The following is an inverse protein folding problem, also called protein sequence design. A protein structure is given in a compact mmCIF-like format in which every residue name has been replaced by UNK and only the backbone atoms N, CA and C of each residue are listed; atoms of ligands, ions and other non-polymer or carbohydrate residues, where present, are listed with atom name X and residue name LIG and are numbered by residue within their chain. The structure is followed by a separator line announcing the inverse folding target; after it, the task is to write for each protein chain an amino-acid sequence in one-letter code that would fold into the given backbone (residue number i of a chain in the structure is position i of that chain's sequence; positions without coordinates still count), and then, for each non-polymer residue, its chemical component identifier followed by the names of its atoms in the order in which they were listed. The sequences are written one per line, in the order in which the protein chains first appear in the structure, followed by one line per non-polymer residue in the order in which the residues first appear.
data_IF_571175725678
#
_entry.id   IF_571175725678
#
_cell.length_a   1.000
_cell.length_b   1.000
_cell.length_c   1.000
_cell.angle_alpha   90.00
_cell.angle_beta   90.00
_cell.angle_gamma   90.00
#
_symmetry.space_group_name_H-M   'P 1'
#
loop_
_entity.id
_entity.type
_entity.pdbx_description
1 polymer ?
#
# COMPACT_ATOMS: atom_id res chain seq x y z
N UNK A 1 -34.39 -0.12 10.26
CA UNK A 1 -32.99 0.43 9.62
C UNK A 1 -31.79 0.54 10.86
N UNK A 2 -31.65 -0.86 10.84
CA UNK A 2 -30.49 -1.46 11.48
C UNK A 2 -29.10 -1.19 10.52
N UNK A 3 -28.42 0.00 10.71
CA UNK A 3 -27.44 0.48 10.10
C UNK A 3 -25.74 -0.92 10.40
N UNK A 4 -25.69 -1.82 10.00
CA UNK A 4 -24.50 -2.51 10.41
C UNK A 4 -23.30 -1.75 10.35
N UNK A 5 -23.06 -1.17 11.45
CA UNK A 5 -21.85 -0.30 12.01
C UNK A 5 -20.82 -1.60 11.47
N UNK A 6 -20.12 -2.30 10.60
CA UNK A 6 -18.97 -2.82 10.50
C UNK A 6 -17.64 -2.49 11.18
N UNK A 7 -17.82 -3.03 12.23
CA UNK A 7 -16.34 -2.75 13.23
C UNK A 7 -15.12 -2.39 12.19
N UNK A 8 -14.58 -1.80 12.15
CA UNK A 8 -13.59 -1.01 11.65
C UNK A 8 -12.21 -1.85 11.75
N UNK A 9 -11.64 -2.43 10.77
CA UNK A 9 -10.34 -3.24 10.93
C UNK A 9 -9.33 -2.56 11.23
N UNK A 10 -8.57 -2.60 12.19
CA UNK A 10 -7.41 -1.93 12.56
C UNK A 10 -6.35 -2.95 12.64
N UNK A 11 -5.58 -2.63 11.21
CA UNK A 11 -4.09 -3.32 11.63
C UNK A 11 -3.07 -2.84 11.79
N UNK A 12 -2.31 -3.06 12.98
CA UNK A 12 -0.74 -2.78 13.05
C UNK A 12 0.42 -2.76 12.41
N UNK A 13 0.94 -1.67 12.50
CA UNK A 13 1.89 -1.53 10.67
C UNK A 13 3.13 -2.50 11.43
N UNK A 14 3.28 -2.70 13.03
CA UNK A 14 4.84 -3.73 13.62
C UNK A 14 5.98 -2.67 13.97
N UNK A 15 5.11 -1.66 13.59
CA UNK A 15 6.17 -0.62 14.60
C UNK A 15 5.21 0.51 15.54
N UNK A 16 5.39 0.62 16.28
CA UNK A 16 4.05 0.90 17.77
C UNK A 16 4.50 2.45 17.96
N UNK A 17 5.72 3.13 17.20
CA UNK A 17 5.53 4.53 17.28
C UNK A 17 4.30 5.09 16.39
N UNK A 18 5.10 4.34 15.35
CA UNK A 18 3.91 4.27 14.16
C UNK A 18 1.97 4.85 14.54
N UNK A 19 2.31 3.43 14.97
CA UNK A 19 0.84 2.98 15.05
C UNK A 19 0.09 3.71 16.61
N UNK A 20 0.88 4.44 17.21
CA UNK A 20 0.74 5.36 18.17
C UNK A 20 0.53 6.88 17.13
N UNK A 21 1.14 6.95 15.85
CA UNK A 21 1.11 8.49 15.08
C UNK A 21 -0.93 8.28 14.44
N UNK A 22 -0.18 7.05 13.36
CA UNK A 22 -1.67 6.93 12.64
C UNK A 22 -3.03 6.17 12.87
N UNK A 23 -2.79 5.57 14.11
CA UNK A 23 -3.43 4.50 14.37
C UNK A 23 -3.42 2.97 14.15
N UNK A 24 -2.85 2.80 13.14
CA UNK A 24 -2.39 1.34 12.01
C UNK A 24 -2.98 1.84 10.92
N UNK A 25 -2.90 0.80 10.28
CA UNK A 25 -3.93 1.16 9.12
C UNK A 25 -5.14 0.37 9.03
N UNK A 26 -5.54 1.82 8.98
CA UNK A 26 -7.47 1.83 9.34
C UNK A 26 -8.51 1.58 8.40
N UNK A 27 -9.06 0.96 8.98
CA UNK A 27 -10.41 0.27 7.78
C UNK A 27 -10.75 1.56 7.35
N UNK A 28 -11.89 1.49 6.02
CA UNK A 28 -12.45 2.64 5.13
C UNK A 28 -11.28 3.67 4.83
N UNK A 29 -9.85 3.49 5.31
CA UNK A 29 -8.87 4.31 4.53
C UNK A 29 -7.75 3.66 3.58
N UNK A 30 -7.19 4.55 2.61
CA UNK A 30 -6.39 4.36 1.65
C UNK A 30 -5.12 5.08 2.13
N UNK A 31 -4.62 3.81 2.36
CA UNK A 31 -2.85 4.10 2.93
C UNK A 31 -1.63 4.04 1.84
N UNK A 32 -1.26 5.10 1.82
CA UNK A 32 -0.06 4.98 0.44
C UNK A 32 1.21 5.57 0.83
N UNK A 33 2.38 4.27 0.39
CA UNK A 33 3.69 4.08 0.55
C UNK A 33 4.00 4.42 -0.33
N UNK A 34 5.14 5.18 0.02
CA UNK A 34 5.98 5.41 -1.55
C UNK A 34 7.44 5.97 -0.87
N UNK A 35 8.55 5.71 -1.91
CA UNK A 35 9.60 6.06 -1.68
C UNK A 35 10.59 5.50 -2.97
N UNK A 36 11.97 5.83 -2.71
CA UNK A 36 13.08 4.87 -3.52
C UNK A 36 13.19 3.77 -3.81
N UNK A 37 13.58 3.30 -4.93
CA UNK A 37 13.75 1.76 -4.72
C UNK A 37 15.21 1.16 -3.57
N UNK A 38 14.10 -0.23 -2.96
CA UNK A 38 14.54 -0.88 -2.07
C UNK A 38 14.74 0.13 -1.00
N UNK A 39 13.95 1.14 -0.61
CA UNK A 39 13.75 1.71 0.75
C UNK A 39 12.56 1.03 1.83
N UNK A 40 12.01 -0.37 1.47
CA UNK A 40 11.58 -0.70 2.30
C UNK A 40 10.02 -1.23 2.27
N UNK A 41 9.36 -0.61 1.03
CA UNK A 41 7.86 -0.28 0.67
C UNK A 41 6.93 -1.84 0.89
N UNK A 42 7.40 -2.66 -0.17
CA UNK A 42 7.24 -3.91 0.18
C UNK A 42 7.37 -5.18 1.54
N UNK A 43 8.33 -4.39 1.91
CA UNK A 43 9.09 -5.24 3.35
C UNK A 43 7.76 -4.90 4.43
N UNK A 44 7.05 -3.73 4.66
CA UNK A 44 6.65 -3.11 5.51
C UNK A 44 4.70 -3.05 5.06
N UNK A 45 4.45 -3.87 3.78
CA UNK A 45 3.26 -4.01 3.12
C UNK A 45 3.20 -5.48 3.32
N UNK A 46 3.98 -6.08 3.24
CA UNK A 46 4.35 -7.51 3.68
C UNK A 46 3.84 -7.77 5.31
N UNK A 47 4.72 -7.04 5.92
CA UNK A 47 4.43 -7.39 7.44
C UNK A 47 2.98 -6.78 7.84
N UNK A 48 2.50 -5.73 7.12
CA UNK A 48 0.93 -5.70 7.32
C UNK A 48 -0.01 -6.93 6.69
N UNK A 49 0.21 -7.68 5.50
CA UNK A 49 -0.05 -8.77 5.47
C UNK A 49 -0.10 -9.89 6.13
N UNK A 50 1.04 -9.93 6.92
CA UNK A 50 1.35 -11.11 8.01
C UNK A 50 0.01 -10.98 9.63
N UNK A 51 0.03 -9.52 9.49
CA UNK A 51 -0.39 -8.90 10.81
C UNK A 51 -1.77 -9.66 10.70
N UNK A 52 -2.44 -8.63 9.61
CA UNK A 52 -3.91 -9.11 8.86
C UNK A 52 -4.20 -10.57 9.03
N UNK A 53 -3.39 -11.34 8.58
CA UNK A 53 -3.55 -12.73 8.53
C UNK A 53 -3.48 -13.45 10.08
N UNK A 54 -2.46 -12.76 11.08
CA UNK A 54 -2.61 -13.63 12.33
C UNK A 54 -3.87 -12.57 12.76
N UNK A 55 -4.76 -11.49 12.70
CA UNK A 55 -6.01 -11.46 13.50
C UNK A 55 -7.17 -12.14 12.53
N UNK A 56 -6.96 -13.75 11.93
CA UNK A 56 -7.78 -14.47 11.15
C UNK A 56 -8.20 -13.77 10.15
N UNK A 57 -7.88 -12.54 9.38
CA UNK A 57 -8.43 -12.29 7.86
C UNK A 57 -7.84 -12.77 7.05
N UNK A 58 -8.05 -12.82 5.60
CA UNK A 58 -8.11 -12.69 4.11
C UNK A 58 -6.90 -11.82 4.00
N UNK A 59 -6.23 -11.90 2.81
CA UNK A 59 -5.54 -10.74 2.92
C UNK A 59 -5.28 -10.87 0.71
N UNK A 60 -5.97 -9.48 -0.34
CA UNK A 60 -5.71 -9.63 -1.51
C UNK A 60 -4.86 -8.59 -1.34
N UNK A 61 -3.56 -9.59 -2.24
CA UNK A 61 -2.20 -9.25 -2.77
C UNK A 61 -2.47 -8.63 -4.79
N UNK A 62 -2.45 -7.59 -4.69
CA UNK A 62 -2.30 -7.41 -6.41
C UNK A 62 -0.62 -7.31 -6.78
N UNK A 63 -0.53 -7.94 -7.36
CA UNK A 63 1.05 -7.87 -7.74
C UNK A 63 1.04 -7.07 -9.04
N UNK A 64 1.05 -5.75 -8.81
CA UNK A 64 1.35 -5.08 -10.42
C UNK A 64 2.60 -4.93 -11.37
N UNK A 65 2.23 -5.56 -12.06
CA UNK A 65 4.04 -5.68 -12.94
C UNK A 65 4.47 -7.10 -12.78
N UNK A 66 3.99 -7.95 -12.02
CA UNK A 66 4.50 -9.33 -11.50
C UNK A 66 5.84 -9.44 -11.15
N UNK A 67 5.79 -8.27 -10.18
CA UNK A 67 7.33 -7.71 -9.78
C UNK A 67 7.85 -8.50 -8.25
N UNK A 68 6.50 -9.49 -8.08
CA UNK A 68 6.95 -10.11 -6.54
C UNK A 68 7.58 -10.77 -6.23
N UNK A 69 8.60 -11.05 -5.46
CA UNK A 69 9.56 -11.82 -5.08
C UNK A 69 8.78 -13.01 -4.11
N UNK A 70 8.63 -13.90 -4.62
CA UNK A 70 7.89 -15.00 -4.10
C UNK A 70 8.25 -15.34 -2.81
N UNK A 71 9.68 -15.98 -3.00
CA UNK A 71 10.67 -15.96 -1.75
C UNK A 71 10.65 -14.88 -0.60
N UNK A 72 10.58 -13.80 -0.57
CA UNK A 72 10.50 -12.86 0.26
C UNK A 72 9.07 -12.66 0.87
N UNK A 73 8.41 -12.76 -0.07
CA UNK A 73 7.06 -13.18 0.43
C UNK A 73 6.60 -14.16 1.63
N UNK A 74 7.33 -15.51 1.45
CA UNK A 74 6.98 -16.76 2.09
C UNK A 74 7.88 -16.53 3.46
N UNK A 75 9.18 -15.71 3.12
CA UNK A 75 9.99 -15.57 4.39
C UNK A 75 9.20 -14.84 5.55
N UNK A 76 8.74 -13.74 5.06
CA UNK A 76 7.88 -12.72 5.68
C UNK A 76 6.81 -13.37 6.69
N UNK A 77 5.97 -14.24 5.61
CA UNK A 77 5.05 -14.91 6.19
C UNK A 77 5.23 -15.77 7.41
N UNK A 78 6.80 -16.85 6.73
CA UNK A 78 6.65 -17.74 7.67
C UNK A 78 7.34 -17.29 9.11
N UNK A 79 8.16 -16.27 8.98
CA UNK A 79 8.85 -15.72 10.12
C UNK A 79 8.20 -15.14 11.23
N UNK A 80 6.94 -14.41 10.04
CA UNK A 80 5.51 -14.16 11.40
C UNK A 80 4.87 -14.66 12.00
N UNK A 81 4.58 -16.62 11.67
CA UNK A 81 3.60 -17.96 11.50
C UNK A 81 2.54 -17.28 11.22
N UNK A 82 2.14 -16.67 9.80
CA UNK A 82 1.00 -16.43 9.14
C UNK A 82 0.71 -17.53 8.56
N UNK A 83 -0.69 -17.70 8.36
CA UNK A 83 -1.29 -18.94 7.41
C UNK A 83 -1.23 -18.71 5.77
N UNK A 84 0.16 -18.77 4.91
CA UNK A 84 0.04 -18.16 3.76
C UNK A 84 -0.86 -19.11 2.95
N UNK A 85 -2.04 -19.62 2.86
CA UNK A 85 -3.22 -20.23 2.41
C UNK A 85 -4.28 -18.47 2.78
N UNK A 86 -3.94 -17.77 3.69
CA UNK A 86 -5.01 -16.98 3.76
C UNK A 86 -4.66 -15.52 2.89
N UNK A 87 -3.06 -15.95 2.21
CA UNK A 87 -2.83 -14.83 1.22
C UNK A 87 -2.97 -14.65 -0.49
N UNK A 88 -3.97 -14.58 -1.05
CA UNK A 88 -4.36 -14.27 -2.24
C UNK A 88 -3.91 -13.00 -3.24
N UNK A 89 -2.86 -13.97 -3.69
CA UNK A 89 -1.69 -12.93 -4.82
C UNK A 89 -2.60 -13.23 -5.98
N UNK A 90 -2.84 -12.13 -7.02
CA UNK A 90 -3.21 -11.57 -7.86
C UNK A 90 -2.36 -10.66 -8.55
N UNK A 91 -1.36 -11.41 -9.78
CA UNK A 91 -0.69 -10.66 -10.62
C UNK A 91 -1.08 -10.35 -12.00
N UNK A 92 -0.72 -9.26 -12.27
CA UNK A 92 -1.32 -8.11 -12.69
C UNK A 92 0.03 -7.97 -13.56
N UNK A 93 -0.61 -8.06 -15.10
CA UNK A 93 0.65 -7.48 -16.16
C UNK A 93 0.67 -6.06 -16.64
N UNK A 94 -0.74 -5.48 -16.57
CA UNK A 94 -0.55 -4.05 -17.53
C UNK A 94 -1.53 -3.27 -16.67
N UNK A 95 -1.91 -1.94 -17.32
CA UNK A 95 -2.78 -0.88 -17.00
C UNK A 95 -4.01 -1.47 -16.89
N UNK A 96 -4.40 -2.25 -18.11
CA UNK A 96 -5.46 -2.34 -18.63
C UNK A 96 -6.60 -3.65 -17.62
N UNK A 97 -5.65 -5.06 -17.48
CA UNK A 97 -5.70 -5.51 -16.40
C UNK A 97 -5.81 -4.79 -14.96
N UNK A 98 -4.97 -4.20 -14.81
CA UNK A 98 -5.17 -3.64 -13.23
C UNK A 98 -6.23 -2.91 -12.91
N UNK A 99 -7.12 -2.29 -13.73
CA UNK A 99 -7.86 -1.60 -13.87
C UNK A 99 -9.60 -2.54 -13.93
N UNK A 100 -9.42 -3.61 -14.42
CA UNK A 100 -10.25 -4.62 -14.35
C UNK A 100 -10.07 -5.42 -13.17
N UNK A 101 -9.12 -5.61 -12.36
CA UNK A 101 -9.07 -6.08 -11.14
C UNK A 101 -9.53 -5.13 -10.13
N UNK A 102 -9.04 -3.76 -10.29
CA UNK A 102 -9.76 -2.85 -9.37
C UNK A 102 -11.61 -2.79 -9.47
N UNK A 103 -12.06 -3.04 -10.43
CA UNK A 103 -13.62 -2.99 -10.77
C UNK A 103 -14.23 -4.16 -10.56
N UNK A 104 -13.25 -5.21 -10.11
CA UNK A 104 -13.91 -6.50 -9.86
C UNK A 104 -13.94 -6.87 -8.14
N UNK A 105 -12.53 -5.86 -7.77
CA UNK A 105 -12.53 -5.52 -6.11
C UNK A 105 -13.95 -4.90 -5.77
N UNK A 106 -14.32 -3.59 -6.28
CA UNK A 106 -15.51 -2.79 -6.01
C UNK A 106 -17.01 -3.57 -6.55
N UNK A 107 -17.10 -4.66 -7.19
CA UNK A 107 -18.09 -5.23 -7.66
C UNK A 107 -18.52 -6.28 -6.27
N UNK A 108 -16.70 -7.11 -5.99
CA UNK A 108 -17.26 -8.04 -4.95
C UNK A 108 -16.00 -8.37 -3.82
N UNK A 109 -15.46 -8.00 -2.94
CA UNK A 109 -14.66 -8.34 -1.83
C UNK A 109 -15.46 -9.10 -0.75
N UNK A 110 -14.47 -10.20 -0.66
CA UNK A 110 -15.03 -11.35 0.59
C UNK A 110 -14.91 -10.22 1.76
N UNK A 111 -16.15 -11.27 2.41
CA UNK A 111 -16.17 -10.51 3.96
C UNK A 111 -15.43 -11.65 4.87
N UNK A 112 -14.27 -12.03 4.49
CA UNK A 112 -13.14 -12.16 5.16
C UNK A 112 -11.80 -12.03 4.77
N UNK A 113 -11.73 -10.92 3.91
CA UNK A 113 -10.75 -9.71 3.43
C UNK A 113 -10.84 -8.98 4.79
N UNK A 114 -9.49 -8.96 5.15
CA UNK A 114 -9.02 -7.54 6.09
C UNK A 114 -8.32 -6.75 5.54
N UNK A 115 -7.75 -6.84 4.58
CA UNK A 115 -6.62 -5.83 3.98
C UNK A 115 -6.25 -6.60 2.35
N UNK A 116 -6.43 -5.47 1.87
CA UNK A 116 -6.10 -5.38 0.36
C UNK A 116 -5.05 -4.80 -0.31
N UNK A 117 -3.69 -5.07 -0.64
CA UNK A 117 -2.28 -3.93 -0.86
C UNK A 117 -2.65 -4.40 -2.51
N UNK A 118 -1.85 -3.14 -2.63
CA UNK A 118 -1.83 -2.99 -4.46
C UNK A 118 0.10 -2.07 -4.37
N UNK A 119 1.14 -3.44 -5.65
CA UNK A 119 2.40 -3.46 -5.30
C UNK A 119 2.68 -3.52 -6.66
N UNK A 120 3.06 -2.86 -7.42
CA UNK A 120 3.10 -1.44 -7.06
C UNK A 120 2.13 -0.58 -7.76
N UNK A 121 1.31 -0.03 -7.12
CA UNK A 121 0.13 0.41 -7.57
C UNK A 121 0.28 1.45 -9.06
N UNK A 122 1.58 2.54 -8.63
CA UNK A 122 1.56 3.16 -9.50
C UNK A 122 2.60 2.89 -10.79
N UNK A 123 3.55 1.57 -10.89
CA UNK A 123 3.77 1.40 -12.00
C UNK A 123 3.62 1.07 -13.15
N UNK A 124 1.97 0.27 -13.44
CA UNK A 124 1.63 0.12 -14.47
C UNK A 124 1.27 1.08 -15.47
N UNK A 125 0.59 1.98 -14.30
CA UNK A 125 0.70 3.54 -14.93
C UNK A 125 1.56 4.55 -15.69
N UNK A 126 2.87 4.11 -14.93
CA UNK A 126 4.05 4.86 -15.81
C UNK A 126 4.01 4.48 -17.34
N UNK A 127 4.12 3.17 -16.88
CA UNK A 127 4.46 2.32 -18.39
C UNK A 127 3.40 2.83 -19.14
N UNK A 128 2.12 2.46 -19.00
CA UNK A 128 0.99 3.34 -19.92
C UNK A 128 1.39 4.60 -20.33
N UNK A 129 2.16 5.38 -19.96
CA UNK A 129 2.20 6.87 -20.65
C UNK A 129 3.29 6.67 -21.52
N UNK A 130 2.70 7.89 -22.40
CA UNK A 130 3.24 8.37 -23.47
C UNK A 130 4.08 9.49 -23.63
N UNK A 131 4.37 10.20 -22.47
CA UNK A 131 5.29 11.45 -22.26
C UNK A 131 4.30 12.93 -23.00
N UNK A 132 3.07 12.55 -23.54
CA UNK A 132 2.50 13.46 -24.39
C UNK A 132 1.44 13.74 -23.64
N UNK A 133 1.07 15.07 -23.31
CA UNK A 133 -0.18 15.50 -22.40
C UNK A 133 -1.43 15.05 -22.93
N UNK A 134 -1.72 15.28 -24.28
CA UNK A 134 -2.76 14.91 -24.77
C UNK A 134 -3.39 13.72 -24.68
N UNK A 135 -2.52 12.88 -25.16
CA UNK A 135 -2.63 10.91 -25.02
C UNK A 135 -2.28 10.43 -23.80
N UNK A 136 -1.89 11.19 -22.68
CA UNK A 136 -1.54 11.11 -21.48
C UNK A 136 -2.55 11.39 -20.21
N UNK A 137 -3.67 12.13 -20.49
CA UNK A 137 -4.78 12.56 -20.28
C UNK A 137 -5.60 11.81 -19.51
N UNK A 138 -6.26 10.38 -20.79
CA UNK A 138 -7.02 9.82 -20.39
C UNK A 138 -6.44 8.47 -19.25
N UNK A 139 -5.65 8.41 -18.92
CA UNK A 139 -4.45 7.84 -18.66
C UNK A 139 -4.37 8.10 -17.07
N UNK A 140 -4.56 9.39 -16.64
CA UNK A 140 -4.51 10.15 -15.68
C UNK A 140 -6.07 9.66 -14.88
N UNK A 141 -7.32 9.97 -16.10
CA UNK A 141 -8.58 9.66 -15.95
C UNK A 141 -9.01 8.72 -15.19
N UNK A 142 -8.13 7.60 -15.65
CA UNK A 142 -8.42 5.84 -15.59
C UNK A 142 -7.82 5.93 -14.11
N UNK A 143 -6.52 6.69 -13.79
CA UNK A 143 -5.93 6.10 -12.39
C UNK A 143 -6.65 6.85 -11.44
N UNK A 144 -7.27 7.72 -11.79
CA UNK A 144 -8.25 8.65 -10.60
C UNK A 144 -9.55 8.53 -10.13
N UNK A 145 -9.86 7.17 -11.80
CA UNK A 145 -10.85 6.48 -11.21
C UNK A 145 -10.75 5.36 -10.52
N UNK A 146 -9.74 4.31 -10.44
CA UNK A 146 -9.47 3.30 -9.97
C UNK A 146 -8.99 3.68 -8.85
N UNK A 147 -8.07 5.02 -7.94
CA UNK A 147 -8.02 5.43 -6.88
C UNK A 147 -9.32 5.91 -6.09
N UNK A 148 -10.42 6.04 -7.15
CA UNK A 148 -11.73 6.46 -6.04
C UNK A 148 -12.44 5.14 -5.85
N UNK A 149 -12.34 4.66 -6.89
CA UNK A 149 -13.50 2.70 -6.56
C UNK A 149 -12.19 2.16 -5.31
N UNK A 150 -11.06 2.24 -5.42
CA UNK A 150 -10.32 1.93 -4.27
C UNK A 150 -10.85 2.46 -2.66
N UNK A 151 -10.94 3.89 -2.86
CA UNK A 151 -11.86 4.30 -1.82
C UNK A 151 -13.43 3.73 -1.57
N UNK A 152 -13.88 3.31 -2.07
CA UNK A 152 -15.34 2.98 -2.21
C UNK A 152 -15.00 1.94 -1.60
N UNK A 153 -13.89 1.10 -2.41
CA UNK A 153 -14.34 -0.86 -1.62
C UNK A 153 -13.87 -0.50 -0.41
N UNK A 154 -12.57 0.29 0.14
CA UNK A 154 -11.98 0.42 1.41
C UNK A 154 -13.16 0.89 2.77
N UNK A 155 -14.05 2.40 1.87
CA UNK A 155 -15.21 2.40 3.16
C UNK A 155 -16.35 1.83 3.17
N UNK A 156 -16.75 0.58 2.09
CA UNK A 156 -17.58 0.08 1.66
C UNK A 156 -17.21 -0.97 2.81
N UNK A 157 -16.45 -1.76 2.77
CA UNK A 157 -16.12 -3.08 3.19
C UNK A 157 -15.52 -2.66 4.65
N UNK A 158 -15.05 -1.71 4.96
CA UNK A 158 -14.78 -0.80 6.02
C UNK A 158 -13.28 -1.92 6.29
N UNK A 159 -12.46 -2.21 5.56
CA UNK A 159 -11.20 -2.56 5.13
C UNK A 159 -9.74 -1.53 4.60
N UNK A 160 -8.56 -1.71 5.23
CA UNK A 160 -7.59 -0.72 5.04
C UNK A 160 -7.29 -1.02 3.34
N UNK A 161 -6.83 -0.11 2.76
CA UNK A 161 -6.61 -0.51 1.44
C UNK A 161 -4.57 0.31 1.40
N UNK A 162 -3.90 -0.55 1.27
CA UNK A 162 -2.26 -0.19 1.21
C UNK A 162 -1.67 -0.40 -0.37
N UNK A 163 -1.98 0.80 -1.08
CA UNK A 163 -1.17 1.28 -2.33
C UNK A 163 0.40 1.70 -2.11
N UNK A 164 0.98 0.71 -2.69
CA UNK A 164 2.61 1.12 -2.57
C UNK A 164 3.17 1.87 -4.39
N UNK A 165 3.72 2.75 -4.18
CA UNK A 165 4.01 3.81 -5.26
C UNK A 165 5.36 4.13 -5.11
N UNK A 166 6.28 4.27 -6.23
CA UNK A 166 7.39 4.59 -6.58
C UNK A 166 7.49 6.33 -6.22
N UNK A 167 8.59 6.81 -5.93
CA UNK A 167 9.31 8.17 -5.78
C UNK A 167 9.92 8.31 -7.37
N UNK A 168 10.23 9.80 -7.74
CA UNK A 168 10.90 10.30 -8.48
C UNK A 168 10.90 11.41 -8.41
N UNK A 169 12.62 11.79 -8.54
CA UNK A 169 13.20 13.62 -8.25
C UNK A 169 12.21 14.26 -9.48
N UNK A 170 11.77 15.34 -8.71
CA UNK A 170 11.44 16.53 -9.52
C UNK A 170 12.64 17.73 -9.34
N UNK A 171 12.81 18.13 -10.21
CA UNK A 171 14.04 19.69 -10.33
C UNK A 171 13.31 20.57 -9.88
N UNK A 172 14.01 21.26 -8.71
CA UNK A 172 13.61 22.07 -7.71
C UNK A 172 12.25 22.31 -6.70
N UNK A 173 12.06 20.45 -6.48
CA UNK A 173 10.69 20.27 -5.62
C UNK A 173 11.09 19.20 -4.63
N UNK A 174 12.56 18.61 -5.27
CA UNK A 174 12.90 16.63 -4.29
C UNK A 174 11.98 16.09 -4.77
N UNK A 175 12.09 14.72 -4.13
CA UNK A 175 11.37 13.59 -4.32
C UNK A 175 9.71 13.74 -4.33
N UNK A 176 9.02 13.20 -5.06
CA UNK A 176 7.98 13.32 -4.94
C UNK A 176 7.28 11.31 -5.65
N UNK A 177 6.21 11.37 -5.42
CA UNK A 177 5.65 10.33 -5.96
C UNK A 177 4.98 10.49 -7.15
N UNK A 178 4.98 9.06 -7.86
CA UNK A 178 4.28 9.12 -9.01
C UNK A 178 2.73 9.86 -9.49
N UNK A 179 1.95 10.13 -10.18
CA UNK A 179 0.88 10.66 -10.13
C UNK A 179 0.78 11.22 -9.18
N UNK A 180 1.35 12.10 -7.87
CA UNK A 180 1.28 12.77 -6.83
C UNK A 180 -0.33 13.22 -6.48
N UNK A 181 -0.39 13.91 -7.04
CA UNK A 181 -1.94 14.95 -7.48
C UNK A 181 -3.10 13.80 -6.95
N UNK A 182 -3.03 12.93 -7.74
CA UNK A 182 -3.97 11.75 -7.68
C UNK A 182 -4.42 11.22 -6.48
N UNK A 183 -2.99 10.36 -6.29
CA UNK A 183 -3.01 9.71 -5.07
C UNK A 183 -2.95 10.25 -3.65
N UNK A 184 -2.05 11.21 -3.45
CA UNK A 184 -2.52 12.50 -2.71
C UNK A 184 -3.56 12.90 -2.36
N UNK A 185 -4.68 13.03 -3.20
CA UNK A 185 -6.13 13.68 -3.04
C UNK A 185 -6.77 12.60 -2.30
N UNK A 186 -6.67 11.22 -2.89
CA UNK A 186 -7.31 10.02 -2.31
C UNK A 186 -7.14 9.43 -0.97
N UNK A 187 -5.54 9.19 -0.89
CA UNK A 187 -4.97 8.49 -0.27
C UNK A 187 -5.37 9.57 1.58
N UNK A 188 -5.57 8.70 2.77
CA UNK A 188 -6.18 9.43 4.02
C UNK A 188 -4.41 9.52 5.11
N UNK A 189 -3.90 8.60 4.42
CA UNK A 189 -2.11 8.28 5.04
C UNK A 189 -1.29 8.29 3.76
N UNK A 190 -0.32 9.39 4.24
CA UNK A 190 0.83 8.69 3.30
C UNK A 190 2.38 9.08 3.98
N UNK A 191 2.88 7.81 3.70
CA UNK A 191 4.31 7.65 4.17
C UNK A 191 5.07 7.38 3.30
N UNK A 192 6.54 8.31 3.58
CA UNK A 192 6.84 8.11 2.48
C UNK A 192 8.76 7.55 3.16
N UNK A 193 8.81 6.41 2.54
CA UNK A 193 10.49 5.44 2.75
C UNK A 193 11.56 6.33 2.36
N UNK A 194 12.77 6.63 2.76
CA UNK A 194 13.90 7.16 2.35
C UNK A 194 15.24 5.60 2.63
N UNK A 195 16.09 5.41 2.18
CA UNK A 195 17.17 5.11 2.18
C UNK A 195 18.36 6.29 2.89
N UNK A 196 18.89 5.46 3.68
CA UNK A 196 20.50 6.01 4.25
C UNK A 196 21.60 5.42 3.99
N UNK A 197 22.62 5.83 3.75
CA UNK A 197 24.16 5.54 3.89
C UNK A 197 24.01 3.95 4.46
N UNK A 198 24.07 4.03 5.47
CA UNK A 198 23.78 2.94 6.57
C UNK A 198 23.48 1.97 6.67
N UNK A 199 22.29 1.45 5.17
CA UNK A 199 21.40 0.63 5.63
C UNK A 199 20.12 0.18 6.66
N UNK A 200 20.33 1.70 7.14
CA UNK A 200 19.33 1.77 7.86
C UNK A 200 18.56 2.36 7.20
N UNK A 201 16.57 2.56 6.94
CA UNK A 201 15.94 3.47 6.50
C UNK A 201 14.76 4.66 7.43
N UNK A 202 14.42 5.32 6.79
CA UNK A 202 13.67 7.04 7.32
C UNK A 202 12.08 6.68 7.10
N UNK A 203 11.26 6.11 8.03
CA UNK A 203 10.23 6.34 7.60
C UNK A 203 9.70 7.90 8.03
N UNK A 204 8.70 8.72 7.18
CA UNK A 204 8.22 10.13 7.48
C UNK A 204 6.98 9.91 6.85
N UNK A 205 5.76 10.20 8.25
CA UNK A 205 4.31 10.48 7.50
C UNK A 205 4.55 11.99 7.12
N UNK A 206 3.52 12.09 6.01
CA UNK A 206 3.24 13.64 4.95
C UNK A 206 1.89 13.60 5.17
N UNK A 207 0.90 13.02 5.18
CA UNK A 207 -0.25 12.99 5.74
C UNK A 207 -0.83 12.36 6.57
N UNK A 208 -1.80 12.36 7.62
CA UNK A 208 -2.60 11.28 7.89
C UNK A 208 -2.63 11.44 9.65
N UNK A 209 -1.46 12.36 9.89
CA UNK A 209 -1.49 12.35 11.77
C UNK A 209 0.08 13.62 11.56
N UNK A 210 0.21 13.94 12.67
CA UNK A 210 1.51 15.02 12.84
C UNK A 210 2.76 14.53 12.01
N UNK A 211 4.11 15.80 12.06
CA UNK A 211 5.17 14.94 12.08
C UNK A 211 6.15 14.37 12.44
N UNK A 212 6.23 13.17 11.75
CA UNK A 212 6.86 11.89 12.49
C UNK A 212 8.03 11.13 11.81
N UNK A 213 8.97 11.08 11.40
CA UNK A 213 9.70 10.14 11.33
C UNK A 213 10.65 9.19 12.50
N UNK A 214 10.52 7.97 11.75
CA UNK A 214 11.13 6.77 12.50
C UNK A 214 12.21 5.97 11.22
N UNK A 215 13.13 5.71 12.20
CA UNK A 215 14.50 4.71 11.92
C UNK A 215 14.14 3.50 11.62
N UNK A 216 14.19 2.56 10.96
CA UNK A 216 13.71 1.33 10.71
C UNK A 216 15.03 0.28 10.06
N UNK A 217 15.24 -0.83 10.27
CA UNK A 217 16.01 -1.71 9.10
C UNK A 217 14.97 -2.89 8.76
N UNK A 218 15.18 -3.24 7.43
CA UNK A 218 14.75 -4.70 7.18
C UNK A 218 15.22 -5.87 7.09
N UNK A 219 14.14 -6.42 8.24
CA UNK A 219 14.51 -8.07 8.82
C UNK A 219 13.61 -8.94 7.95
N UNK A 220 13.85 -10.18 8.28
CA UNK A 220 13.62 -11.72 7.92
C UNK A 220 11.95 -11.43 7.93
N UNK A 221 11.19 -10.59 9.25
CA UNK A 221 9.83 -10.76 9.53
C UNK A 221 9.40 -9.41 8.69
N UNK A 222 9.81 -8.34 8.25
CA UNK A 222 9.35 -7.68 7.36
C UNK A 222 10.26 -6.26 7.54
N UNK A 223 10.04 -5.51 8.81
CA UNK A 223 11.04 -4.43 9.22
C UNK A 223 10.77 -4.30 10.76
N UNK A 224 11.87 -3.43 11.37
CA UNK A 224 11.98 -3.55 12.69
C UNK A 224 12.34 -2.51 13.14
N UNK A 225 11.66 -1.57 13.67
CA UNK A 225 12.39 -0.15 14.40
C UNK A 225 13.59 -0.32 15.20
N UNK A 226 14.51 0.79 14.92
CA UNK A 226 15.50 1.22 15.46
C UNK A 226 15.31 2.24 16.34
N UNK A 227 15.76 2.29 17.61
CA UNK A 227 15.51 2.48 18.99
C UNK A 227 16.36 4.01 18.72
N UNK A 228 15.82 5.42 19.60
CA UNK A 228 16.50 6.58 19.35
C UNK A 228 17.77 5.86 20.33
#
# INVERSE_FOLDING_TARGET
MDGYLRRMVCIPTGLPRLDAIIGGYVGGMLHFIYGEEKSGKTSLALLAAANAIKLGGKVVWVDCGQRMHVERLLQVLFTNRADTSKLILTPVKDFDEQEITVISLLEGTSPSTKLIVLDDYTYLHRIAMKGEVREDAPIFKRLAFQTASLKEVALTNGIPIIMVGQAHEVPGLGTKPVASRIVGYWSDVILRLENTSTGIRVLKVEKGGPTFEQRFRITDAGVEALGL
#
